data_IF_311121587901
#
_entry.id   IF_311121587901
#
_cell.length_a   1.000
_cell.length_b   1.000
_cell.length_c   1.000
_cell.angle_alpha   90.00
_cell.angle_beta   90.00
_cell.angle_gamma   90.00
#
_symmetry.space_group_name_H-M   'P 1'
#
loop_
_entity.id
_entity.type
_entity.pdbx_description
1 polymer ?
#
# COMPACT_ATOMS: atom_id res chain seq x y z
N UNK A 1 -16.15 0.97 -32.63
CA UNK A 1 -16.08 1.91 -32.01
C UNK A 1 -17.70 1.83 -30.75
N UNK A 2 -17.23 1.01 -29.28
CA UNK A 2 -18.43 1.20 -28.33
C UNK A 2 -17.87 -0.09 -27.59
N UNK A 3 -17.73 0.42 -25.98
CA UNK A 3 -17.55 -0.37 -25.05
C UNK A 3 -17.64 -2.13 -24.86
N UNK A 4 -17.06 -2.68 -24.30
CA UNK A 4 -17.02 -3.79 -23.86
C UNK A 4 -16.37 -3.81 -22.16
N UNK A 5 -17.74 -3.29 -21.70
CA UNK A 5 -17.86 -3.31 -19.51
C UNK A 5 -17.70 -4.74 -19.75
N UNK A 6 -16.01 -4.86 -18.94
CA UNK A 6 -15.82 -6.25 -18.09
C UNK A 6 -15.59 -6.05 -16.43
N UNK A 7 -16.51 -6.25 -16.32
CA UNK A 7 -16.89 -6.53 -14.33
C UNK A 7 -16.47 -7.88 -13.99
N UNK A 8 -15.44 -8.36 -13.31
CA UNK A 8 -14.74 -9.29 -12.77
C UNK A 8 -14.98 -9.27 -11.35
N UNK A 9 -15.59 -10.09 -10.77
CA UNK A 9 -15.22 -10.52 -9.20
C UNK A 9 -14.11 -11.57 -9.57
N UNK A 10 -13.16 -11.45 -8.29
CA UNK A 10 -11.75 -11.77 -8.49
C UNK A 10 -12.15 -12.44 -6.70
N UNK A 11 -11.96 -13.76 -6.50
CA UNK A 11 -11.89 -14.15 -5.56
C UNK A 11 -10.31 -14.35 -5.00
N UNK A 12 -10.08 -14.16 -3.56
CA UNK A 12 -9.15 -15.05 -3.11
C UNK A 12 -7.75 -15.85 -2.92
N UNK A 13 -6.68 -14.48 -3.40
CA UNK A 13 -5.82 -14.35 -2.53
C UNK A 13 -5.55 -14.37 -1.22
N UNK A 14 -5.24 -14.63 -0.36
CA UNK A 14 -4.96 -14.20 1.42
C UNK A 14 -3.98 -13.38 0.93
N UNK A 15 -4.57 -12.07 1.69
CA UNK A 15 -3.38 -11.07 1.69
C UNK A 15 -1.76 -11.62 2.71
N UNK A 16 -0.87 -12.02 1.69
CA UNK A 16 0.20 -12.35 2.08
C UNK A 16 0.95 -11.16 3.14
N UNK A 17 0.84 -11.74 4.55
CA UNK A 17 1.14 -10.86 5.43
C UNK A 17 2.57 -10.76 5.44
N UNK A 18 2.94 -9.34 4.89
CA UNK A 18 4.42 -9.26 5.03
C UNK A 18 5.56 -9.03 6.46
N UNK A 19 6.31 -10.10 6.09
CA UNK A 19 7.61 -10.27 7.15
C UNK A 19 8.01 -8.50 7.69
N UNK A 20 7.89 -7.98 8.76
CA UNK A 20 7.99 -7.16 9.70
C UNK A 20 7.02 -5.93 9.55
N UNK A 21 6.30 -5.87 9.34
CA UNK A 21 5.13 -4.90 9.60
C UNK A 21 4.04 -4.99 10.58
N UNK A 22 3.62 -4.22 11.41
CA UNK A 22 2.19 -4.60 12.28
C UNK A 22 1.68 -5.52 11.72
N UNK A 23 1.30 -6.21 12.60
CA UNK A 23 0.30 -7.47 12.17
C UNK A 23 -0.92 -7.22 13.00
N UNK A 24 -1.03 -6.09 14.43
CA UNK A 24 -2.52 -5.80 14.65
C UNK A 24 -2.74 -4.49 13.55
N UNK A 25 -4.27 -4.22 13.55
CA UNK A 25 -4.10 -2.80 12.82
C UNK A 25 -3.95 -1.34 13.89
N UNK A 26 -3.49 -0.36 13.50
CA UNK A 26 -3.07 0.85 14.13
C UNK A 26 -4.27 1.81 13.53
N UNK A 27 -3.91 3.03 14.25
CA UNK A 27 -4.98 4.46 14.04
C UNK A 27 -3.34 5.19 13.43
N UNK A 28 -3.95 6.25 12.28
CA UNK A 28 -2.94 6.77 11.82
C UNK A 28 -2.93 8.01 12.25
N UNK A 29 -2.67 8.77 13.13
CA UNK A 29 -2.94 10.25 13.65
C UNK A 29 -2.42 10.99 12.82
N UNK A 30 -3.36 12.41 12.20
CA UNK A 30 -2.15 13.32 11.57
C UNK A 30 -1.26 13.80 12.30
N UNK A 31 0.17 13.82 11.28
CA UNK A 31 1.86 14.12 11.84
C UNK A 31 2.26 12.80 11.89
N UNK A 32 3.84 12.89 12.57
CA UNK A 32 4.68 11.93 12.52
C UNK A 32 4.36 10.76 13.16
N UNK A 33 4.17 9.60 13.13
CA UNK A 33 4.11 8.63 13.78
C UNK A 33 5.53 7.64 13.61
N UNK A 34 6.20 6.88 14.25
CA UNK A 34 7.71 6.22 14.25
C UNK A 34 7.11 4.84 14.53
N UNK A 35 7.22 4.20 13.69
CA UNK A 35 6.47 2.29 14.17
C UNK A 35 8.26 1.85 13.93
N UNK A 36 8.61 0.71 15.01
CA UNK A 36 9.77 0.15 14.97
C UNK A 36 9.26 -1.02 14.51
N UNK A 37 10.07 -1.95 13.41
CA UNK A 37 9.34 -3.05 12.63
C UNK A 37 10.01 -4.01 13.25
N UNK A 38 8.96 -5.28 13.45
CA UNK A 38 9.15 -6.50 14.04
C UNK A 38 10.23 -7.20 13.52
N UNK A 39 10.27 -7.19 12.32
CA UNK A 39 11.16 -7.71 11.48
C UNK A 39 12.05 -6.98 10.04
N UNK A 40 13.15 -6.55 9.87
CA UNK A 40 13.44 -5.92 8.97
C UNK A 40 12.73 -6.27 7.95
N UNK A 41 12.12 -4.73 7.09
CA UNK A 41 11.67 -5.16 5.39
C UNK A 41 12.63 -4.77 4.56
N UNK A 42 12.82 -5.80 3.37
CA UNK A 42 13.71 -5.73 2.43
C UNK A 42 13.40 -5.27 1.22
N UNK A 43 13.65 -4.22 0.63
CA UNK A 43 13.62 -3.41 -0.73
C UNK A 43 14.68 -4.84 -1.14
N UNK A 44 13.89 -5.57 -1.76
CA UNK A 44 14.91 -6.07 -2.83
C UNK A 44 15.28 -5.91 -4.48
N UNK A 45 14.68 -4.93 -5.03
CA UNK A 45 14.66 -4.47 -6.06
C UNK A 45 13.60 -3.00 -5.77
N UNK A 46 14.14 -2.16 -7.20
CA UNK A 46 13.40 -0.63 -7.39
C UNK A 46 12.01 -0.98 -7.26
N UNK A 47 11.30 -0.07 -6.45
CA UNK A 47 9.31 -0.06 -7.49
C UNK A 47 8.73 -1.07 -6.19
N UNK A 48 9.31 -1.11 -4.94
CA UNK A 48 8.66 -1.27 -3.89
C UNK A 48 7.68 -0.61 -3.34
N UNK A 49 6.75 -0.79 -2.82
CA UNK A 49 5.53 -0.25 -2.25
C UNK A 49 5.30 -0.76 -0.62
N UNK A 50 4.33 0.04 -0.23
CA UNK A 50 3.62 0.55 1.31
C UNK A 50 2.24 0.58 0.96
N UNK A 51 1.23 -0.79 1.28
CA UNK A 51 -0.24 -0.56 0.74
C UNK A 51 -0.87 -0.16 2.20
N UNK A 52 -1.44 0.90 2.50
CA UNK A 52 -2.12 0.97 3.69
C UNK A 52 -4.00 0.47 3.61
N UNK A 53 -3.75 -0.49 3.11
CA UNK A 53 -5.70 -0.82 3.63
C UNK A 53 -6.30 0.12 4.76
N UNK A 54 -7.71 0.60 4.49
CA UNK A 54 -8.13 1.29 5.59
C UNK A 54 -9.66 0.62 5.27
N UNK A 55 -10.63 0.00 6.03
CA UNK A 55 -11.78 -0.08 5.96
C UNK A 55 -12.35 0.65 6.14
N UNK A 56 -12.64 2.13 6.67
CA UNK A 56 -13.02 3.03 6.34
C UNK A 56 -13.44 3.62 5.07
N UNK A 57 -12.31 3.19 4.14
CA UNK A 57 -12.64 3.87 2.54
C UNK A 57 -13.31 2.66 1.80
N UNK A 58 -13.75 1.62 2.42
CA UNK A 58 -14.45 0.25 2.13
C UNK A 58 -15.50 0.81 1.55
N UNK A 59 -16.13 1.76 2.56
CA UNK A 59 -17.96 1.68 2.40
C UNK A 59 -18.08 2.99 1.28
N UNK A 60 -17.45 3.61 0.58
CA UNK A 60 -17.32 4.43 -0.36
C UNK A 60 -18.50 4.17 -1.80
N UNK A 61 -19.76 3.83 -1.53
CA UNK A 61 -20.54 3.46 -3.19
C UNK A 61 -20.08 2.00 -3.25
N UNK A 62 -21.08 1.38 -4.53
CA UNK A 62 -20.40 0.46 -5.28
C UNK A 62 -20.30 0.93 -6.67
N UNK A 63 -20.29 2.00 -6.86
CA UNK A 63 -19.36 2.31 -8.32
C UNK A 63 -18.05 2.74 -7.91
N UNK A 64 -17.07 2.19 -8.60
CA UNK A 64 -15.97 1.62 -8.98
C UNK A 64 -15.43 3.57 -9.26
N UNK A 65 -15.60 4.27 -9.87
CA UNK A 65 -14.99 5.24 -10.78
C UNK A 65 -15.81 6.78 -9.78
N UNK A 66 -17.29 6.32 -9.73
CA UNK A 66 -17.60 7.81 -8.22
C UNK A 66 -16.67 7.18 -7.32
N UNK A 67 -16.50 6.35 -6.76
CA UNK A 67 -15.78 5.97 -5.43
C UNK A 67 -13.89 5.99 -5.36
N UNK A 68 -13.28 6.00 -6.94
CA UNK A 68 -12.43 6.85 -6.97
C UNK A 68 -11.61 8.24 -7.12
N UNK A 69 -13.07 8.76 -7.55
CA UNK A 69 -12.54 10.21 -7.81
C UNK A 69 -13.29 10.92 -6.04
N UNK A 70 -14.25 9.98 -5.51
CA UNK A 70 -14.04 10.46 -4.02
C UNK A 70 -13.14 10.40 -3.02
N UNK A 71 -12.54 9.37 -3.29
CA UNK A 71 -11.63 9.03 -2.75
C UNK A 71 -10.10 10.02 -3.40
N UNK A 72 -9.79 10.23 -4.30
CA UNK A 72 -8.98 11.22 -4.35
C UNK A 72 -9.47 13.12 -4.24
N UNK A 73 -10.74 13.07 -3.89
CA UNK A 73 -11.33 14.06 -3.23
C UNK A 73 -10.88 14.41 -1.74
N UNK A 74 -11.06 13.35 -1.19
CA UNK A 74 -11.26 13.18 0.29
C UNK A 74 -9.51 13.27 0.93
N UNK A 75 -8.78 12.43 0.27
CA UNK A 75 -7.68 11.66 0.29
C UNK A 75 -7.13 12.07 -0.86
N UNK A 76 -6.25 13.07 -1.13
CA UNK A 76 -5.51 13.47 -2.64
C UNK A 76 -4.52 13.23 -2.38
N UNK A 77 -3.54 12.97 -3.64
CA UNK A 77 -2.12 12.02 -3.35
C UNK A 77 -1.10 12.82 -2.67
N UNK A 78 0.41 12.42 -1.89
CA UNK A 78 0.94 13.12 -1.22
C UNK A 78 -0.12 13.36 0.35
N UNK A 79 -1.17 13.07 0.34
CA UNK A 79 -1.77 13.06 1.62
C UNK A 79 -1.46 11.98 3.05
N UNK A 80 -0.73 11.30 2.57
CA UNK A 80 0.51 10.42 3.46
C UNK A 80 1.83 10.09 2.89
N UNK A 81 2.91 10.03 3.51
CA UNK A 81 4.25 9.74 3.37
C UNK A 81 4.74 9.08 4.09
N UNK A 82 6.08 8.25 4.16
CA UNK A 82 6.80 7.00 4.57
C UNK A 82 8.01 7.45 4.04
N UNK A 83 8.83 6.85 5.38
CA UNK A 83 10.22 6.72 5.21
C UNK A 83 10.55 5.75 5.91
N UNK A 84 11.18 5.09 5.52
CA UNK A 84 11.85 3.83 5.93
C UNK A 84 13.36 4.37 5.89
N UNK A 85 13.60 3.74 7.28
CA UNK A 85 15.08 4.02 7.55
C UNK A 85 15.93 2.52 7.72
N UNK A 86 17.15 2.43 7.88
CA UNK A 86 18.05 1.34 7.94
C UNK A 86 18.70 1.60 8.70
N UNK A 87 19.69 0.39 10.04
CA UNK A 87 20.39 0.95 10.71
C UNK A 87 21.66 1.63 10.13
N UNK A 88 22.13 1.08 9.24
CA UNK A 88 23.47 1.45 7.90
C UNK A 88 22.97 3.22 7.58
N UNK A 89 22.33 3.78 7.80
CA UNK A 89 21.73 5.17 7.53
C UNK A 89 20.81 5.38 6.16
N UNK A 90 20.91 4.31 5.03
CA UNK A 90 20.04 4.35 3.82
C UNK A 90 18.26 4.69 4.34
N UNK A 91 18.04 5.55 3.65
CA UNK A 91 16.62 6.13 3.68
C UNK A 91 15.90 5.66 2.51
N UNK A 92 14.34 5.17 2.43
CA UNK A 92 13.53 4.97 1.42
C UNK A 92 12.36 6.01 1.84
N UNK A 93 12.27 6.55 0.79
CA UNK A 93 10.99 7.69 0.45
C UNK A 93 9.95 6.92 -0.33
N UNK A 94 8.59 7.01 0.72
CA UNK A 94 7.51 6.61 -0.40
C UNK A 94 6.55 7.73 -0.21
N UNK A 95 5.86 7.70 -1.63
CA UNK A 95 4.52 8.83 -1.44
C UNK A 95 3.32 8.52 -1.67
N UNK A 96 2.28 8.64 -1.22
CA UNK A 96 0.92 7.99 -1.19
C UNK A 96 0.60 9.05 -2.87
N UNK A 97 0.35 7.84 -4.26
CA UNK A 97 0.59 7.94 -5.39
C UNK A 97 -0.34 7.88 -6.00
N UNK A 98 -1.82 6.39 -5.04
CA UNK A 98 -2.72 6.09 -5.38
C UNK A 98 -3.27 5.28 -4.73
N UNK A 99 -4.26 4.69 -5.53
CA UNK A 99 -5.30 3.43 -4.51
C UNK A 99 -4.99 2.44 -5.35
N UNK A 100 -5.41 0.98 -4.29
CA UNK A 100 -5.68 -0.42 -4.80
C UNK A 100 -7.00 -0.58 -4.11
N UNK A 101 -7.98 -1.60 -5.00
CA UNK A 101 -8.63 -2.02 -3.85
C UNK A 101 -8.51 -3.29 -3.91
N UNK A 102 -8.79 -4.50 -2.94
CA UNK A 102 -8.71 -5.79 -2.67
C UNK A 102 -9.52 -6.54 -1.98
N UNK A 103 -10.40 -7.11 -2.25
CA UNK A 103 -11.47 -7.86 -1.37
C UNK A 103 -12.29 -6.74 -1.04
N UNK A 104 -12.86 -6.23 -1.54
CA UNK A 104 -13.38 -4.49 -0.78
C UNK A 104 -12.78 -3.96 -0.04
N UNK A 105 -11.50 -4.04 -0.09
CA UNK A 105 -10.64 -3.46 1.19
C UNK A 105 -10.19 -1.99 0.26
N UNK A 106 -10.20 -0.76 0.24
CA UNK A 106 -9.57 0.31 0.09
C UNK A 106 -8.14 0.48 0.38
N UNK A 107 -7.44 0.33 -0.55
CA UNK A 107 -5.57 0.86 0.08
C UNK A 107 -4.71 1.68 -0.19
N UNK A 108 -4.46 3.03 0.29
CA UNK A 108 -3.35 4.19 -0.03
C UNK A 108 -2.18 2.88 -0.59
N UNK A 109 -2.15 3.44 -1.68
CA UNK A 109 -0.87 2.88 -2.23
C UNK A 109 0.42 4.24 -2.60
N UNK A 110 1.52 3.61 -1.57
CA UNK A 110 2.84 4.68 -1.26
C UNK A 110 3.91 3.85 -2.04
N UNK A 111 4.47 4.99 -3.06
CA UNK A 111 5.34 4.51 -4.16
C UNK A 111 6.45 5.43 -3.58
N UNK A 112 7.73 4.40 -3.96
CA UNK A 112 9.00 5.21 -4.11
C UNK A 112 9.33 6.49 -4.72
N UNK A 113 9.68 7.31 -4.00
CA UNK A 113 10.16 8.89 -4.82
C UNK A 113 11.25 8.82 -5.74
N UNK A 114 12.10 7.92 -5.36
CA UNK A 114 13.61 7.56 -5.87
C UNK A 114 13.78 6.26 -6.08
N UNK A 115 13.93 5.54 -6.95
CA UNK A 115 14.74 4.39 -6.57
C UNK A 115 15.32 4.03 -5.14
N UNK A 116 15.12 2.97 -4.63
CA UNK A 116 15.81 2.52 -3.46
C UNK A 116 17.33 1.65 -4.02
N UNK A 117 17.52 2.06 -3.14
CA UNK A 117 18.92 0.82 -3.06
C UNK A 117 18.48 -0.34 -2.76
N UNK A 118 18.92 -1.54 -3.91
CA UNK A 118 18.23 -2.64 -3.32
C UNK A 118 19.09 -3.63 -2.52
N UNK A 119 18.71 -4.58 -1.75
CA UNK A 119 19.03 -5.28 -0.60
C UNK A 119 19.19 -4.55 0.48
N UNK A 120 18.38 -3.57 0.31
CA UNK A 120 18.54 -2.67 1.93
C UNK A 120 17.96 -3.01 3.38
N UNK A 121 17.63 -3.82 3.92
CA UNK A 121 16.97 -3.87 5.24
C UNK A 121 16.67 -2.77 6.07
N UNK A 122 15.07 -2.36 5.97
CA UNK A 122 15.16 -1.34 7.01
C UNK A 122 14.27 -1.48 8.37
N UNK A 123 14.54 -1.10 9.32
CA UNK A 123 14.46 -1.59 10.94
C UNK A 123 13.29 -0.68 11.20
N UNK A 124 13.22 0.76 10.80
CA UNK A 124 12.08 1.83 11.34
C UNK A 124 11.08 2.21 9.83
N UNK A 125 9.85 2.51 10.40
CA UNK A 125 8.85 2.28 9.05
C UNK A 125 8.65 4.17 9.88
N UNK A 126 8.79 5.60 9.67
CA UNK A 126 7.88 6.39 9.69
C UNK A 126 6.68 6.92 8.51
N UNK A 127 5.72 7.37 9.28
CA UNK A 127 4.23 7.28 8.57
C UNK A 127 4.52 8.84 8.85
N UNK A 128 4.08 9.53 7.56
CA UNK A 128 3.28 11.28 7.79
C UNK A 128 2.04 11.37 6.98
N UNK A 129 1.00 11.84 8.23
CA UNK A 129 -0.10 12.27 7.56
C UNK A 129 -0.68 13.14 7.53
N UNK A 130 -1.40 13.74 6.37
CA UNK A 130 -2.09 14.59 6.75
C UNK A 130 -3.87 14.84 7.53
N UNK A 131 -4.02 13.60 7.67
CA UNK A 131 -4.96 13.15 7.93
C UNK A 131 -5.66 11.93 8.61
N UNK A 132 -6.69 11.41 9.33
CA UNK A 132 -6.57 10.71 10.41
C UNK A 132 -7.26 9.54 9.76
N UNK A 133 -6.87 8.57 9.79
CA UNK A 133 -7.19 6.74 9.76
C UNK A 133 -7.03 5.98 10.75
N UNK A 134 -8.05 5.36 10.27
CA UNK A 134 -8.49 4.67 11.75
C UNK A 134 -8.12 2.66 11.45
N UNK A 135 -8.07 2.09 11.94
CA UNK A 135 -8.01 0.55 11.30
C UNK A 135 -7.02 0.13 10.30
N UNK A 136 -5.80 0.73 10.65
CA UNK A 136 -4.84 0.95 9.04
C UNK A 136 -4.45 -0.78 9.12
N UNK A 137 -3.93 -1.61 8.29
CA UNK A 137 -3.25 -2.45 8.00
C UNK A 137 -2.60 -2.15 7.14
N UNK A 138 -0.96 -1.77 7.19
CA UNK A 138 0.04 -1.95 6.19
C UNK A 138 0.47 -3.43 5.79
N UNK A 139 0.71 -3.29 4.35
CA UNK A 139 1.32 -4.60 3.38
C UNK A 139 2.60 -4.10 2.66
N UNK A 140 4.07 -4.29 2.80
CA UNK A 140 4.76 -4.53 1.90
C UNK A 140 5.01 -5.18 1.24
N UNK A 141 5.33 -4.21 -0.01
CA UNK A 141 5.69 -4.97 -1.34
C UNK A 141 6.61 -5.06 -1.98
N UNK A 142 7.96 -5.95 -2.02
CA UNK A 142 9.61 -5.85 -2.34
C UNK A 142 9.52 -5.82 -3.47
N UNK A 143 8.69 -6.24 -4.28
CA UNK A 143 8.79 -6.49 -6.25
C UNK A 143 7.66 -5.72 -6.49
N UNK A 144 8.32 -5.39 -8.06
CA UNK A 144 7.15 -4.59 -8.94
C UNK A 144 6.57 -6.30 -9.30
N UNK A 145 5.40 -6.20 -8.45
CA UNK A 145 4.12 -7.55 -9.51
C UNK A 145 4.37 -6.80 -10.77
N UNK A 146 5.28 -7.52 -11.76
CA UNK A 146 5.07 -7.66 -12.85
C UNK A 146 4.04 -8.48 -13.84
N UNK A 147 2.70 -8.32 -13.24
CA UNK A 147 1.87 -9.24 -13.84
C UNK A 147 1.31 -10.33 -13.06
N UNK A 148 0.35 -10.39 -12.07
CA UNK A 148 -0.20 -11.95 -11.99
C UNK A 148 -0.73 -12.17 -13.44
N UNK A 149 0.36 -13.59 -13.96
CA UNK A 149 -0.49 -14.08 -15.24
C UNK A 149 -0.86 -15.80 -14.48
N UNK A 150 -2.41 -15.65 -15.05
CA UNK A 150 -3.05 -17.11 -14.74
C UNK A 150 -1.43 -18.27 -14.96
N UNK A 151 -1.39 -19.53 -14.33
CA UNK A 151 -1.19 -20.55 -14.88
C UNK A 151 -1.98 -21.33 -15.06
N UNK A 152 -2.10 -21.71 -16.59
CA UNK A 152 -3.38 -22.58 -17.11
C UNK A 152 -2.80 -23.58 -16.38
N UNK A 153 -3.55 -24.27 -15.60
CA UNK A 153 -4.36 -26.05 -15.42
C UNK A 153 -4.46 -26.24 -16.58
N UNK A 154 -3.78 -27.09 -17.43
CA UNK A 154 -4.23 -27.54 -18.42
C UNK A 154 -5.20 -28.78 -18.25
N UNK A 155 -6.60 -28.57 -19.12
CA UNK A 155 -7.11 -29.93 -19.12
C UNK A 155 -6.62 -30.70 -20.47
#
# INVERSE_FOLDING_TARGET
MLALLLSFLVGGARLAVPEGLPTAPFDLAPGRQVIELRAPLVARAPGARLVLFVPALARAGSDDSLRAATLMAALPPASVSAVLSSADGHRLELVHSGYRSYHGQVGLVLTEVAAGAGNVAYTTLELDSRIRLQNVRAVWLDQPVRRVEDLELGW
#
